data_IF_580936301516
#
_entry.id   IF_580936301516
#
_cell.length_a   1.000
_cell.length_b   1.000
_cell.length_c   1.000
_cell.angle_alpha   90.00
_cell.angle_beta   90.00
_cell.angle_gamma   90.00
#
_symmetry.space_group_name_H-M   'P 1'
#
loop_
_entity.id
_entity.type
_entity.pdbx_description
1 polymer ?
#
# COMPACT_ATOMS: atom_id res chain seq x y z
N UNK A 1 -3.79 -0.55 9.30
CA UNK A 1 -3.26 -0.75 8.04
C UNK A 1 -3.80 0.46 6.99
N UNK A 2 -2.38 1.35 6.92
CA UNK A 2 -2.40 2.50 6.27
C UNK A 2 -2.47 2.09 4.56
N UNK A 3 -2.94 1.07 4.55
CA UNK A 3 -3.09 0.21 2.82
C UNK A 3 -4.57 -0.18 2.66
N UNK A 4 -5.13 -0.06 1.76
CA UNK A 4 -6.44 -1.24 1.07
C UNK A 4 -5.75 -1.73 -0.13
N UNK A 5 -5.92 -2.84 -0.15
CA UNK A 5 -5.72 -3.93 -0.81
C UNK A 5 -7.02 -4.31 -1.88
N UNK A 6 -6.61 -3.92 -3.65
CA UNK A 6 -8.27 -4.67 -4.04
C UNK A 6 -7.41 -5.65 -5.22
N UNK A 7 -8.01 -6.92 -5.14
CA UNK A 7 -7.58 -7.65 -6.69
C UNK A 7 -8.45 -7.31 -7.91
N UNK A 8 -7.39 -6.83 -9.18
CA UNK A 8 -8.74 -6.38 -10.24
C UNK A 8 -8.80 -7.41 -11.11
N UNK A 9 -9.56 -6.78 -12.41
CA UNK A 9 -9.71 -7.96 -13.50
C UNK A 9 -8.86 -8.88 -13.66
N UNK A 10 -7.67 -8.77 -14.04
CA UNK A 10 -6.34 -9.32 -13.87
C UNK A 10 -5.92 -9.95 -12.41
N UNK A 11 -5.89 -10.81 -12.30
CA UNK A 11 -5.80 -11.44 -10.81
C UNK A 11 -4.39 -11.27 -10.39
N UNK A 12 -3.12 -11.20 -11.11
CA UNK A 12 -1.92 -10.78 -10.99
C UNK A 12 -1.68 -9.43 -10.53
N UNK A 13 -2.24 -8.30 -10.71
CA UNK A 13 -2.53 -7.05 -10.57
C UNK A 13 -3.46 -6.76 -8.88
N UNK A 14 -3.10 -5.80 -8.76
CA UNK A 14 -3.02 -5.59 -6.98
C UNK A 14 -3.11 -4.10 -6.92
N UNK A 15 -4.64 -3.58 -7.16
CA UNK A 15 -4.62 -2.26 -6.37
C UNK A 15 -3.69 -1.79 -5.04
N UNK A 16 -2.98 -1.38 -4.91
CA UNK A 16 -2.78 -0.88 -3.22
C UNK A 16 -3.26 0.82 -3.07
N UNK A 17 -4.19 1.28 -1.95
CA UNK A 17 -4.16 2.52 -2.04
C UNK A 17 -3.67 2.99 -0.65
N UNK A 18 -2.74 4.06 -0.24
CA UNK A 18 -2.26 4.22 0.85
C UNK A 18 -3.50 5.43 1.45
N UNK A 19 -3.78 5.78 2.99
CA UNK A 19 -3.82 6.15 3.57
C UNK A 19 -2.95 7.61 3.77
N UNK A 20 -4.04 8.73 3.33
CA UNK A 20 -3.67 10.20 3.31
C UNK A 20 -3.71 10.73 4.99
N UNK A 21 -2.46 10.77 5.37
CA UNK A 21 -2.43 11.59 6.69
C UNK A 21 -2.24 13.16 6.47
N UNK A 22 -3.38 14.35 6.99
CA UNK A 22 -3.50 15.20 6.91
C UNK A 22 -3.31 16.35 8.48
N UNK A 23 -2.25 17.27 8.46
CA UNK A 23 -2.42 18.44 9.14
C UNK A 23 -2.31 19.62 8.54
N UNK A 24 -1.73 20.40 9.99
CA UNK A 24 -1.59 22.04 9.31
C UNK A 24 -0.47 22.37 8.87
N UNK A 25 0.74 21.10 8.54
CA UNK A 25 2.07 21.19 8.29
C UNK A 25 1.98 20.77 6.28
N UNK A 26 0.85 19.73 6.15
CA UNK A 26 0.14 19.36 4.44
C UNK A 26 0.01 18.31 4.87
N UNK A 27 0.67 17.20 4.07
CA UNK A 27 -0.22 15.58 4.31
C UNK A 27 1.41 14.97 4.40
N UNK A 28 1.42 13.95 4.91
CA UNK A 28 2.39 11.95 4.37
C UNK A 28 1.63 10.95 3.64
N UNK A 29 2.13 10.22 3.21
CA UNK A 29 1.59 8.97 2.78
C UNK A 29 2.82 7.51 3.02
N UNK A 30 2.59 7.13 3.55
CA UNK A 30 3.70 5.81 2.84
C UNK A 30 2.99 4.96 1.92
N UNK A 31 4.28 4.89 1.04
CA UNK A 31 4.26 4.39 -0.06
C UNK A 31 4.38 2.78 -0.12
N UNK A 32 5.08 2.61 0.74
CA UNK A 32 5.72 0.96 0.99
C UNK A 32 5.94 0.46 2.76
N UNK A 33 5.35 -0.63 2.86
CA UNK A 33 5.95 -1.13 4.25
C UNK A 33 5.90 -2.67 3.89
N UNK A 34 6.81 -3.21 3.75
CA UNK A 34 7.33 -4.77 3.29
C UNK A 34 6.06 -5.50 4.41
N UNK A 35 5.98 -5.18 5.38
CA UNK A 35 5.52 -6.31 6.29
C UNK A 35 3.83 -6.48 5.61
N UNK A 36 3.54 -5.59 5.46
CA UNK A 36 1.50 -5.21 4.72
C UNK A 36 1.79 -5.41 3.29
N UNK A 37 2.82 -5.75 2.93
CA UNK A 37 2.99 -5.80 1.56
C UNK A 37 2.80 -7.43 1.58
N UNK A 38 3.99 -8.38 2.41
CA UNK A 38 4.05 -9.24 2.77
C UNK A 38 2.73 -10.12 3.15
N UNK A 39 2.17 -9.54 4.17
CA UNK A 39 0.68 -10.48 4.18
C UNK A 39 -0.54 -10.31 3.70
N UNK A 40 -0.08 -9.49 2.19
CA UNK A 40 -1.00 -9.93 0.89
C UNK A 40 -0.46 -10.83 -0.01
N UNK A 41 0.79 -11.39 0.39
CA UNK A 41 1.26 -12.38 -0.80
C UNK A 41 2.15 -11.75 -1.72
N UNK A 42 2.72 -10.46 -1.47
CA UNK A 42 3.80 -9.48 -1.97
C UNK A 42 5.30 -9.91 -1.14
N UNK A 43 6.00 -11.13 -1.85
CA UNK A 43 7.27 -11.13 -0.73
C UNK A 43 8.20 -10.64 -1.33
N UNK A 44 8.12 -9.60 -2.33
CA UNK A 44 9.59 -9.33 -3.03
C UNK A 44 9.78 -7.46 -1.79
N UNK A 45 11.19 -6.98 -2.12
CA UNK A 45 11.77 -6.17 -1.45
C UNK A 45 11.90 -4.74 -2.88
N UNK A 46 10.91 -3.76 -2.56
CA UNK A 46 10.90 -2.94 -3.45
C UNK A 46 12.15 -2.05 -3.39
N UNK A 47 12.81 -1.17 -4.02
CA UNK A 47 13.99 0.12 -3.86
C UNK A 47 13.12 0.97 -4.48
#
# INVERSE_FOLDING_TARGET
MPFTFKRLRISEVILIEPEIFKDGRGFFIETYKYSDFAQVGIKEHFV
#
